data_IF_719682957165
#
_entry.id   IF_719682957165
#
_cell.length_a   1.000
_cell.length_b   1.000
_cell.length_c   1.000
_cell.angle_alpha   90.00
_cell.angle_beta   90.00
_cell.angle_gamma   90.00
#
_symmetry.space_group_name_H-M   'P 1'
#
loop_
_entity.id
_entity.type
_entity.pdbx_description
1 polymer ?
#
# COMPACT_ATOMS: atom_id res chain seq x y z
N UNK A 1 -26.01 -20.84 8.54
CA UNK A 1 -26.27 -20.73 7.26
C UNK A 1 -27.25 -19.82 6.80
N UNK A 2 -28.72 -19.94 7.73
CA UNK A 2 -30.10 -19.48 7.34
C UNK A 2 -29.70 -17.90 7.12
N UNK A 3 -29.13 -17.31 8.49
CA UNK A 3 -28.54 -16.04 8.88
C UNK A 3 -28.08 -15.26 7.87
N UNK A 4 -27.41 -16.23 7.05
CA UNK A 4 -26.79 -15.26 5.67
C UNK A 4 -27.93 -14.98 4.72
N UNK A 5 -28.45 -15.93 4.53
CA UNK A 5 -29.53 -15.94 3.22
C UNK A 5 -30.67 -14.83 3.17
N UNK A 6 -31.33 -14.86 4.83
CA UNK A 6 -31.72 -14.01 5.49
C UNK A 6 -31.64 -12.40 4.77
N UNK A 7 -30.13 -12.14 5.90
CA UNK A 7 -29.56 -11.04 5.24
C UNK A 7 -29.64 -10.64 3.82
N UNK A 8 -29.12 -11.74 2.82
CA UNK A 8 -29.03 -11.29 1.31
C UNK A 8 -31.06 -11.00 0.91
N UNK A 9 -31.95 -11.63 1.32
CA UNK A 9 -33.03 -11.47 0.95
C UNK A 9 -33.82 -9.79 1.45
N UNK A 10 -33.13 -9.49 2.69
CA UNK A 10 -33.58 -8.06 3.53
C UNK A 10 -32.49 -7.05 2.43
N UNK A 11 -31.39 -7.31 2.17
CA UNK A 11 -30.77 -6.45 1.26
C UNK A 11 -31.24 -6.55 -0.43
N UNK A 12 -31.82 -7.47 -1.00
CA UNK A 12 -32.54 -7.89 -2.56
C UNK A 12 -34.02 -6.65 -2.50
N UNK A 13 -34.56 -7.03 -0.94
CA UNK A 13 -36.20 -6.27 -0.46
C UNK A 13 -35.42 -4.67 -0.40
N UNK A 14 -34.27 -4.09 0.02
CA UNK A 14 -34.57 -2.67 -0.12
C UNK A 14 -34.10 -2.23 -1.61
N UNK A 15 -33.00 -2.87 -2.59
CA UNK A 15 -32.81 -2.58 -3.87
C UNK A 15 -34.05 -2.54 -4.67
N UNK A 16 -34.93 -3.67 -4.18
CA UNK A 16 -36.15 -3.25 -5.34
C UNK A 16 -37.29 -2.36 -5.03
N UNK A 17 -37.35 -2.07 -3.16
CA UNK A 17 -38.60 -1.20 -2.75
C UNK A 17 -37.83 0.37 -2.95
N UNK A 18 -36.42 0.35 -3.70
CA UNK A 18 -35.80 1.80 -4.27
C UNK A 18 -36.30 1.55 -5.71
N UNK A 19 -36.85 1.05 -6.32
CA UNK A 19 -36.78 1.21 -7.48
C UNK A 19 -35.80 0.89 -8.68
N UNK A 20 -35.00 -0.15 -7.97
CA UNK A 20 -34.01 -0.75 -9.06
C UNK A 20 -33.87 -1.95 -9.46
N UNK A 21 -34.01 -2.08 -10.54
CA UNK A 21 -33.79 -3.49 -11.32
C UNK A 21 -32.65 -4.38 -10.45
N UNK A 22 -32.67 -5.59 -10.29
CA UNK A 22 -32.43 -6.67 -9.99
C UNK A 22 -31.59 -7.65 -10.11
N UNK A 23 -30.41 -7.98 -10.46
CA UNK A 23 -29.95 -9.42 -11.49
C UNK A 23 -29.72 -10.29 -10.05
N UNK A 24 -29.48 -11.16 -9.97
CA UNK A 24 -29.27 -12.07 -9.21
C UNK A 24 -28.54 -13.53 -9.81
N UNK A 25 -27.25 -14.20 -9.95
CA UNK A 25 -26.51 -14.99 -10.30
C UNK A 25 -25.85 -15.85 -8.90
N UNK A 26 -25.95 -17.11 -8.69
CA UNK A 26 -25.62 -18.05 -7.65
C UNK A 26 -23.83 -17.74 -8.63
N UNK A 27 -22.97 -18.42 -7.22
CA UNK A 27 -21.46 -17.72 -7.32
C UNK A 27 -20.76 -18.89 -9.09
N UNK A 28 -21.37 -20.25 -8.30
CA UNK A 28 -21.14 -21.77 -9.86
C UNK A 28 -21.44 -20.82 -10.88
N UNK A 29 -22.92 -20.69 -11.14
CA UNK A 29 -23.40 -20.39 -12.38
C UNK A 29 -22.63 -19.42 -12.89
N UNK A 30 -22.21 -17.82 -12.08
CA UNK A 30 -21.28 -17.07 -12.40
C UNK A 30 -19.80 -17.58 -13.04
N UNK A 31 -19.33 -18.12 -12.21
CA UNK A 31 -18.36 -19.03 -12.77
C UNK A 31 -18.10 -20.19 -13.61
N UNK A 32 -19.44 -20.65 -13.95
CA UNK A 32 -19.64 -21.41 -15.53
C UNK A 32 -19.74 -21.08 -16.70
N UNK A 33 -20.50 -19.44 -16.34
CA UNK A 33 -20.78 -18.53 -17.64
C UNK A 33 -19.29 -18.27 -18.38
N UNK A 34 -19.64 -18.83 -19.55
CA UNK A 34 -18.39 -18.43 -20.66
C UNK A 34 -18.11 -17.15 -21.15
N UNK A 35 -19.56 -16.80 -21.23
CA UNK A 35 -20.26 -15.11 -22.00
C UNK A 35 -19.62 -14.10 -20.71
N UNK A 36 -19.71 -14.20 -19.71
CA UNK A 36 -18.89 -13.09 -18.49
C UNK A 36 -17.99 -13.70 -18.63
N UNK A 37 -17.48 -14.68 -17.90
CA UNK A 37 -15.68 -14.66 -18.33
C UNK A 37 -15.01 -13.87 -19.90
N UNK A 38 -15.80 -14.49 -21.14
CA UNK A 38 -14.78 -13.70 -22.49
C UNK A 38 -15.37 -12.14 -22.38
N UNK A 39 -16.11 -11.66 -21.60
CA UNK A 39 -16.50 -10.25 -21.56
C UNK A 39 -15.26 -9.65 -20.12
N UNK A 40 -15.09 -10.19 -19.15
CA UNK A 40 -14.25 -9.75 -18.11
C UNK A 40 -12.79 -9.91 -18.65
N UNK A 41 -12.75 -10.84 -19.49
CA UNK A 41 -10.86 -10.86 -20.24
C UNK A 41 -11.21 -9.85 -21.33
N UNK A 42 -12.14 -9.25 -22.17
CA UNK A 42 -11.75 -8.31 -23.52
C UNK A 42 -12.16 -7.30 -22.46
N UNK A 43 -12.83 -7.09 -21.89
CA UNK A 43 -13.65 -5.46 -21.34
C UNK A 43 -13.21 -5.00 -20.21
N UNK A 44 -13.20 -6.31 -19.12
CA UNK A 44 -13.14 -5.95 -17.59
C UNK A 44 -11.18 -5.54 -17.78
N UNK A 45 -10.95 -4.85 -18.29
CA UNK A 45 -9.14 -3.96 -17.87
C UNK A 45 -8.85 -3.44 -16.67
N UNK A 46 -9.88 -3.09 -15.66
CA UNK A 46 -9.52 -2.96 -14.56
C UNK A 46 -8.85 -3.98 -13.73
N UNK A 47 -7.79 -2.40 -13.32
CA UNK A 47 -6.58 -3.15 -12.33
C UNK A 47 -7.81 -3.12 -11.30
N UNK A 48 -8.22 -4.17 -10.60
CA UNK A 48 -8.90 -3.61 -9.08
C UNK A 48 -7.72 -3.19 -8.23
N UNK A 49 -7.80 -1.82 -8.64
CA UNK A 49 -6.94 -1.29 -6.96
C UNK A 49 -7.60 -1.47 -5.74
N UNK A 50 -7.45 -2.90 -5.26
CA UNK A 50 -7.59 -2.84 -3.70
C UNK A 50 -7.66 -1.23 -3.65
N UNK A 51 -8.56 -0.65 -2.19
CA UNK A 51 -8.44 0.69 -1.67
C UNK A 51 -7.12 0.44 -0.88
N UNK A 52 -6.45 1.95 -0.84
CA UNK A 52 -5.31 1.66 -0.50
C UNK A 52 -5.52 1.16 1.34
N UNK A 53 -4.74 0.49 1.52
CA UNK A 53 -4.48 -0.27 3.40
C UNK A 53 -3.30 0.86 3.75
N UNK A 54 -4.37 1.60 4.65
CA UNK A 54 -2.93 2.96 5.41
C UNK A 54 -2.06 1.72 6.68
N UNK A 55 -2.15 0.34 6.64
CA UNK A 55 -1.35 -0.20 6.99
C UNK A 55 -0.16 -1.04 6.02
N UNK A 56 -0.10 -0.96 4.67
CA UNK A 56 0.94 -0.93 4.02
C UNK A 56 2.12 0.10 4.06
N UNK A 57 1.69 1.17 4.52
CA UNK A 57 2.66 1.94 4.67
C UNK A 57 3.06 2.19 6.25
N UNK A 58 2.29 1.44 7.18
CA UNK A 58 3.61 1.36 8.11
C UNK A 58 4.29 0.48 8.57
N UNK A 59 5.65 1.72 8.51
CA UNK A 59 6.67 0.77 9.03
C UNK A 59 7.56 1.62 10.18
N UNK A 60 7.91 0.57 11.05
CA UNK A 60 9.27 0.97 11.81
C UNK A 60 9.99 2.00 11.77
N UNK A 61 11.22 1.76 12.67
CA UNK A 61 12.66 2.67 12.78
C UNK A 61 13.54 2.42 11.87
N UNK A 62 14.28 3.27 11.31
CA UNK A 62 15.22 2.69 10.26
C UNK A 62 16.53 2.10 11.30
N UNK A 63 16.85 0.47 11.09
CA UNK A 63 17.99 0.07 11.70
C UNK A 63 18.86 -0.42 10.45
N UNK A 64 19.89 0.55 10.28
CA UNK A 64 20.67 -0.17 8.66
C UNK A 64 22.37 0.32 9.04
N UNK A 65 23.34 -0.49 9.24
CA UNK A 65 24.25 -0.32 8.39
C UNK A 65 24.73 0.08 7.68
N UNK A 66 25.56 1.40 7.18
CA UNK A 66 26.29 1.58 6.38
C UNK A 66 26.93 0.71 5.49
N UNK A 67 28.23 0.44 6.40
CA UNK A 67 29.50 -0.54 6.38
C UNK A 67 29.18 -1.47 7.74
N UNK A 68 29.29 -2.78 7.42
CA UNK A 68 29.29 -4.07 8.29
C UNK A 68 30.38 -3.79 9.44
N UNK A 69 32.11 -3.52 8.91
CA UNK A 69 33.22 -3.21 9.83
C UNK A 69 33.92 -1.91 8.84
N UNK A 70 33.70 -1.11 10.00
CA UNK A 70 34.74 -0.06 9.85
C UNK A 70 36.09 0.26 11.03
N UNK A 71 37.32 0.02 10.52
CA UNK A 71 38.52 0.19 11.30
C UNK A 71 38.81 1.12 11.44
N UNK A 72 38.82 2.14 12.66
CA UNK A 72 39.29 3.98 12.88
C UNK A 72 40.81 3.76 13.38
N UNK A 73 41.31 4.33 11.76
CA UNK A 73 42.76 4.59 12.11
C UNK A 73 43.28 5.67 12.42
N UNK A 74 43.13 6.36 13.99
CA UNK A 74 43.48 7.40 14.58
C UNK A 74 42.35 7.85 14.48
N UNK A 75 41.26 8.02 13.91
CA UNK A 75 40.11 8.65 14.11
C UNK A 75 39.12 8.91 15.33
N UNK A 76 38.09 9.72 15.59
CA UNK A 76 37.48 9.79 16.62
C UNK A 76 35.99 9.93 16.02
N UNK A 77 35.27 8.75 16.58
CA UNK A 77 33.68 8.67 16.30
C UNK A 77 32.96 9.47 16.78
N UNK A 78 31.75 10.06 16.21
CA UNK A 78 30.62 10.54 16.98
C UNK A 78 29.05 10.00 17.24
N UNK A 79 28.49 10.37 17.86
CA UNK A 79 27.44 9.12 18.27
C UNK A 79 26.46 10.50 18.29
N UNK A 80 25.24 10.21 17.72
CA UNK A 80 24.07 11.12 17.89
C UNK A 80 22.84 10.37 18.49
N UNK A 81 22.05 10.94 19.18
CA UNK A 81 21.04 9.62 19.72
C UNK A 81 19.84 11.26 20.18
N UNK A 82 18.60 11.28 19.31
CA UNK A 82 17.55 11.95 19.60
C UNK A 82 16.95 11.60 20.73
N UNK A 83 17.01 12.12 21.98
CA UNK A 83 15.68 12.34 23.29
C UNK A 83 14.64 12.18 22.97
N UNK A 84 13.68 11.62 22.84
CA UNK A 84 12.33 11.11 22.78
C UNK A 84 11.74 11.61 21.42
N UNK A 85 12.50 10.86 20.65
CA UNK A 85 12.27 10.95 18.59
C UNK A 85 10.65 10.76 18.30
N UNK A 86 10.12 9.51 18.92
CA UNK A 86 8.66 9.93 18.25
C UNK A 86 8.07 10.66 19.40
N UNK A 87 8.08 11.02 20.31
CA UNK A 87 7.30 11.83 21.16
C UNK A 87 7.25 13.56 20.59
N UNK A 88 8.94 13.68 20.26
CA UNK A 88 8.99 15.00 19.28
C UNK A 88 8.17 14.99 18.25
N UNK A 89 8.42 14.41 17.12
CA UNK A 89 7.71 14.04 15.99
C UNK A 89 5.72 13.67 16.10
N UNK A 90 5.85 13.19 16.96
CA UNK A 90 3.99 13.19 17.13
C UNK A 90 3.40 14.83 17.92
N UNK A 91 4.22 15.34 18.16
CA UNK A 91 3.81 16.61 18.99
C UNK A 91 4.51 17.84 17.88
N UNK A 92 4.98 17.82 17.07
CA UNK A 92 5.31 18.87 15.86
C UNK A 92 4.96 18.35 14.57
N UNK A 93 4.37 17.36 13.88
CA UNK A 93 4.89 16.94 12.78
C UNK A 93 3.18 16.72 12.56
N UNK A 94 2.43 17.32 11.59
CA UNK A 94 1.40 17.13 10.90
C UNK A 94 1.23 15.72 10.92
N UNK A 95 -0.08 14.99 11.16
CA UNK A 95 -1.24 14.24 10.59
C UNK A 95 -2.27 13.98 9.63
N UNK A 96 -2.43 13.72 8.53
CA UNK A 96 -3.58 12.97 8.16
C UNK A 96 -4.98 12.61 8.87
N UNK A 97 -5.74 13.97 8.93
CA UNK A 97 -6.80 13.20 10.35
C UNK A 97 -8.30 13.29 9.26
N UNK A 98 -9.31 12.81 9.85
CA UNK A 98 -10.51 12.46 9.57
C UNK A 98 -11.12 11.74 8.07
N UNK A 99 -12.12 11.96 7.43
CA UNK A 99 -12.27 11.36 6.20
C UNK A 99 -11.49 11.52 4.94
N UNK A 100 -10.86 10.99 3.97
CA UNK A 100 -10.01 10.78 3.12
C UNK A 100 -11.01 11.42 1.91
N UNK A 101 -10.14 12.50 1.19
CA UNK A 101 -10.62 12.66 -0.20
C UNK A 101 -10.08 11.40 -0.92
N UNK A 102 -10.91 10.72 -1.41
CA UNK A 102 -9.74 9.87 -2.80
C UNK A 102 -9.76 10.31 -3.94
N UNK A 103 -8.55 10.02 -4.35
CA UNK A 103 -8.07 10.61 -5.54
C UNK A 103 -7.83 9.53 -6.42
N UNK A 104 -8.52 9.16 -7.31
CA UNK A 104 -8.30 7.97 -8.57
C UNK A 104 -7.49 8.64 -9.68
N UNK A 105 -6.39 7.89 -10.00
CA UNK A 105 -5.78 7.57 -11.01
C UNK A 105 -5.36 9.11 -11.97
N UNK A 106 -5.00 10.28 -11.03
CA UNK A 106 -4.47 11.26 -11.33
C UNK A 106 -3.77 11.21 -12.13
N UNK A 107 -3.45 12.60 -13.30
CA UNK A 107 -2.91 12.72 -14.76
C UNK A 107 -1.98 13.14 -14.26
N UNK A 108 -1.30 14.47 -13.12
CA UNK A 108 -0.33 14.86 -12.87
C UNK A 108 -0.16 14.80 -11.19
N UNK A 109 0.73 14.81 -10.71
CA UNK A 109 1.32 14.67 -8.88
C UNK A 109 0.63 16.37 -8.65
N UNK A 110 0.43 16.70 -7.53
CA UNK A 110 -0.02 17.80 -7.01
C UNK A 110 0.97 17.67 -5.49
N UNK A 111 1.67 19.05 -5.47
CA UNK A 111 2.55 19.44 -4.32
C UNK A 111 1.56 19.33 -3.29
N UNK A 112 0.08 19.88 -3.49
CA UNK A 112 -0.90 20.15 -2.59
C UNK A 112 -1.26 19.12 -2.01
N UNK A 113 -1.08 17.90 -2.41
CA UNK A 113 -1.77 16.53 -1.45
C UNK A 113 -1.01 16.37 -0.47
N UNK A 114 -1.59 15.71 0.69
CA UNK A 114 -0.93 15.58 1.91
C UNK A 114 -2.13 14.06 2.38
N UNK A 115 -1.02 13.27 2.68
CA UNK A 115 -1.66 11.83 3.19
C UNK A 115 -1.04 10.49 2.30
N UNK A 116 -1.79 9.38 2.45
CA UNK A 116 -0.74 8.29 1.83
C UNK A 116 -1.12 8.41 0.10
N UNK A 117 0.14 7.92 -0.44
CA UNK A 117 -0.87 7.52 -2.05
C UNK A 117 0.31 5.99 -2.59
N UNK A 118 -0.69 5.31 -3.37
CA UNK A 118 0.00 4.00 -3.45
C UNK A 118 0.16 4.34 -5.25
N UNK A 119 1.68 4.12 -5.35
CA UNK A 119 2.06 4.44 -6.76
C UNK A 119 3.40 3.47 -6.90
N UNK A 120 4.16 3.69 -8.33
CA UNK A 120 5.02 2.87 -8.59
C UNK A 120 6.00 4.35 -8.72
N UNK A 121 7.20 3.47 -8.23
CA UNK A 121 8.38 4.91 -8.20
C UNK A 121 9.55 4.23 -9.29
N UNK A 122 10.61 5.33 -9.85
CA UNK A 122 11.62 5.05 -10.33
C UNK A 122 12.62 5.19 -9.60
N UNK A 123 13.63 4.81 -8.58
CA UNK A 123 14.24 5.21 -7.93
C UNK A 123 15.59 6.20 -8.74
N UNK A 124 16.01 6.98 -8.10
CA UNK A 124 16.65 8.17 -8.67
C UNK A 124 17.90 7.03 -8.41
N UNK A 125 19.32 7.36 -9.57
CA UNK A 125 20.58 6.70 -9.41
C UNK A 125 21.38 7.09 -8.40
N UNK A 126 22.16 6.36 -7.81
CA UNK A 126 23.28 6.65 -6.93
C UNK A 126 22.96 7.92 -5.32
N UNK A 127 21.44 7.24 -5.11
CA UNK A 127 21.20 8.24 -3.91
C UNK A 127 21.53 7.23 -2.72
N UNK A 128 22.92 7.86 -2.07
CA UNK A 128 23.66 7.32 -0.79
C UNK A 128 23.03 6.38 0.14
N UNK A 129 21.74 7.49 0.82
CA UNK A 129 20.55 7.20 1.55
C UNK A 129 19.29 6.65 0.94
N UNK A 130 18.79 5.23 0.72
CA UNK A 130 17.77 5.54 -0.12
C UNK A 130 16.47 5.35 1.02
N UNK A 131 15.51 6.00 0.24
CA UNK A 131 14.42 6.56 1.47
C UNK A 131 13.25 5.99 1.88
N UNK A 132 12.61 4.68 0.80
CA UNK A 132 11.27 4.28 0.70
C UNK A 132 11.50 2.91 1.22
N UNK A 133 11.14 2.46 2.18
CA UNK A 133 10.88 1.36 3.12
C UNK A 133 9.86 -0.12 1.81
N UNK A 134 10.06 -1.00 1.93
CA UNK A 134 9.87 -1.88 1.78
C UNK A 134 10.16 -3.08 2.86
N UNK A 135 9.27 -4.03 3.06
CA UNK A 135 9.45 -5.12 3.93
C UNK A 135 8.89 -6.58 3.44
N UNK A 136 10.08 -7.40 3.36
CA UNK A 136 10.18 -8.96 2.88
C UNK A 136 9.83 -9.89 4.67
N UNK A 137 11.21 -10.13 4.84
CA UNK A 137 11.16 -10.71 6.28
C UNK A 137 11.54 -9.42 7.49
N UNK A 138 12.64 -8.61 6.79
CA UNK A 138 12.92 -7.73 7.60
C UNK A 138 12.43 -6.51 7.03
N UNK A 139 12.74 -5.14 7.71
CA UNK A 139 12.46 -3.79 6.90
C UNK A 139 14.04 -3.45 6.43
N UNK A 140 13.68 -2.89 5.09
CA UNK A 140 15.15 -3.04 3.73
C UNK A 140 14.60 -1.72 3.06
N UNK A 141 16.00 -0.66 2.84
CA UNK A 141 15.78 0.55 2.72
C UNK A 141 16.91 -0.23 1.17
N UNK A 142 16.18 0.00 -0.06
CA UNK A 142 17.22 -0.15 -1.17
C UNK A 142 16.70 0.64 -2.61
N UNK A 143 17.54 1.21 -3.48
CA UNK A 143 16.79 2.05 -4.47
C UNK A 143 16.21 0.98 -5.43
N UNK A 144 15.96 -0.19 -5.87
CA UNK A 144 15.16 -0.96 -6.36
C UNK A 144 14.98 -2.29 -5.90
N UNK A 145 14.12 -2.41 -5.18
CA UNK A 145 13.18 -3.67 -4.92
C UNK A 145 13.84 -4.95 -5.42
N UNK A 146 13.32 -4.83 -6.91
CA UNK A 146 13.46 -6.01 -7.57
C UNK A 146 15.04 -6.67 -7.82
N UNK A 147 15.81 -5.55 -7.84
CA UNK A 147 17.19 -5.91 -7.94
C UNK A 147 17.80 -6.07 -6.53
N UNK A 148 17.45 -5.86 -5.33
CA UNK A 148 17.85 -6.18 -4.16
C UNK A 148 17.16 -7.81 -3.56
N UNK A 149 16.11 -8.20 -4.35
CA UNK A 149 15.22 -9.28 -4.02
C UNK A 149 16.43 -10.32 -5.11
N UNK A 150 16.74 -9.87 -6.46
CA UNK A 150 17.83 -10.80 -7.05
C UNK A 150 19.25 -11.09 -6.56
N UNK A 151 19.54 -10.12 -5.60
CA UNK A 151 20.82 -10.58 -4.57
C UNK A 151 20.35 -11.70 -3.83
N UNK A 152 21.22 -12.76 -3.55
CA UNK A 152 20.89 -13.79 -2.41
C UNK A 152 22.14 -13.55 -1.90
N UNK A 153 22.44 -13.07 -0.47
CA UNK A 153 23.61 -13.45 0.11
C UNK A 153 23.83 -15.01 0.50
N UNK A 154 25.08 -15.28 -0.30
CA UNK A 154 25.67 -16.85 0.44
C UNK A 154 26.42 -16.66 1.35
#
# INVERSE_FOLDING_TARGET
MKDLYEKTQKINKKILDAGYELFQTWECDFDNDKKIKKYIKKEWKREFVTPLNPRDAFYGGRCKSTTLKYEMKGEKGKYIDVCSLYPTVNFFDYYPIGHPDKIYNPKKFSTKWYGLIKCKVLPPRKLYHPVLPYKEEKLIFSLCKSCSETIKCE
#
